data_IF_106980639127
#
_entry.id   IF_106980639127
#
_cell.length_a   1.000
_cell.length_b   1.000
_cell.length_c   1.000
_cell.angle_alpha   90.00
_cell.angle_beta   90.00
_cell.angle_gamma   90.00
#
_symmetry.space_group_name_H-M   'P 1'
#
loop_
_entity.id
_entity.type
_entity.pdbx_description
1 polymer ?
#
# COMPACT_ATOMS: atom_id res chain seq x y z
N UNK A 1 8.68 1.84 13.36
CA UNK A 1 8.16 2.83 12.56
C UNK A 1 8.44 2.43 11.10
N UNK A 2 9.93 2.89 10.98
CA UNK A 2 10.35 3.23 9.62
C UNK A 2 10.08 2.01 8.22
N UNK A 3 9.77 0.98 9.61
CA UNK A 3 9.65 0.02 7.55
C UNK A 3 8.10 -0.05 7.28
N UNK A 4 7.55 0.20 8.13
CA UNK A 4 6.47 0.71 7.54
C UNK A 4 5.73 2.11 6.90
N UNK A 5 6.25 3.29 7.30
CA UNK A 5 5.84 3.90 6.04
C UNK A 5 6.92 4.21 4.66
N UNK A 6 7.89 3.27 4.75
CA UNK A 6 8.55 3.17 3.12
C UNK A 6 7.63 2.07 2.75
N UNK A 7 7.08 1.16 2.93
CA UNK A 7 6.21 0.43 2.54
C UNK A 7 4.85 0.79 1.97
N UNK A 8 3.98 1.43 2.93
CA UNK A 8 3.08 2.54 2.04
C UNK A 8 3.54 3.41 1.41
N UNK A 9 4.35 4.07 1.11
CA UNK A 9 5.01 4.99 0.71
C UNK A 9 5.04 4.64 -0.84
N UNK A 10 6.11 3.55 -0.84
CA UNK A 10 6.19 2.87 -1.86
C UNK A 10 4.87 2.13 -2.88
N UNK A 11 3.76 1.08 -1.98
CA UNK A 11 2.73 0.89 -2.62
C UNK A 11 1.85 2.17 -3.47
N UNK A 12 1.99 3.22 -2.43
CA UNK A 12 0.89 4.24 -2.94
C UNK A 12 1.41 4.97 -4.53
N UNK A 13 2.75 4.95 -4.58
CA UNK A 13 3.20 5.78 -5.74
C UNK A 13 3.08 4.67 -7.09
N UNK A 14 3.63 3.44 -6.87
CA UNK A 14 2.61 2.53 -7.59
C UNK A 14 1.41 2.05 -7.77
N UNK A 15 0.16 2.52 -7.10
CA UNK A 15 -1.12 2.77 -7.24
C UNK A 15 -1.04 4.21 -8.01
N UNK A 16 -0.80 4.91 -7.71
CA UNK A 16 -0.75 6.56 -8.17
C UNK A 16 -0.20 6.39 -9.63
N UNK A 17 0.59 5.69 -10.02
CA UNK A 17 1.19 5.27 -11.48
C UNK A 17 0.67 4.42 -12.22
N UNK A 18 -0.51 3.83 -12.11
CA UNK A 18 -1.76 3.16 -12.29
C UNK A 18 -0.91 1.76 -12.81
N UNK A 19 0.18 1.06 -12.09
CA UNK A 19 0.68 -0.18 -12.23
C UNK A 19 0.19 -1.01 -11.06
N UNK A 20 -0.49 -2.30 -11.65
CA UNK A 20 -0.29 -3.79 -10.87
C UNK A 20 0.08 -3.39 -9.90
N UNK A 21 -0.51 -3.65 -8.66
CA UNK A 21 0.67 -4.03 -7.33
C UNK A 21 0.23 -5.29 -7.01
N UNK A 22 0.94 -6.61 -7.04
CA UNK A 22 0.66 -8.12 -6.21
C UNK A 22 1.21 -8.53 -5.19
N UNK A 23 0.58 -8.77 -4.08
CA UNK A 23 0.43 -9.21 -2.98
C UNK A 23 1.64 -9.63 -2.22
N UNK A 24 2.25 -10.74 -3.52
CA UNK A 24 3.02 -11.86 -3.07
C UNK A 24 4.20 -11.30 -3.31
N UNK A 25 4.74 -10.90 -4.73
CA UNK A 25 5.45 -9.57 -5.48
C UNK A 25 5.94 -9.21 -4.19
N UNK A 26 4.97 -8.00 -3.70
CA UNK A 26 5.31 -7.40 -2.25
C UNK A 26 5.84 -7.77 -1.16
N UNK A 27 5.21 -8.80 -0.61
CA UNK A 27 5.49 -9.63 0.46
C UNK A 27 7.22 -10.13 0.10
N UNK A 28 7.20 -10.53 -0.89
CA UNK A 28 9.00 -11.10 -0.94
C UNK A 28 9.72 -9.99 -1.04
N UNK A 29 9.39 -8.93 -1.82
CA UNK A 29 10.25 -7.46 -1.71
C UNK A 29 10.45 -7.22 -0.47
N UNK A 30 9.72 -7.04 0.38
CA UNK A 30 9.70 -6.30 2.01
C UNK A 30 10.17 -7.56 2.73
N UNK A 31 10.51 -8.87 2.41
CA UNK A 31 10.31 -9.40 2.87
C UNK A 31 9.80 -9.48 4.67
N UNK A 32 8.00 -9.52 4.19
CA UNK A 32 7.16 -9.54 5.10
C UNK A 32 5.94 -10.67 4.85
N UNK A 33 4.85 -10.73 5.22
CA UNK A 33 4.05 -11.73 5.01
C UNK A 33 2.69 -11.16 4.10
N UNK A 34 1.83 -11.86 4.03
CA UNK A 34 0.99 -11.04 2.82
C UNK A 34 0.22 -10.42 3.86
N UNK A 35 -0.37 -10.87 4.47
CA UNK A 35 -1.75 -10.09 5.28
C UNK A 35 -1.24 -8.99 5.97
N UNK A 36 -0.08 -8.27 6.11
CA UNK A 36 0.60 -6.87 6.36
C UNK A 36 0.23 -6.26 5.20
N UNK A 37 1.14 -6.62 3.43
CA UNK A 37 0.66 -5.90 2.21
C UNK A 37 -0.45 -5.18 2.30
N UNK A 38 -1.30 -6.81 2.44
CA UNK A 38 -3.07 -6.07 2.24
C UNK A 38 -3.37 -5.35 3.22
N UNK A 39 -3.25 -5.36 4.35
CA UNK A 39 -3.48 -4.55 5.32
C UNK A 39 -3.11 -3.11 5.26
N UNK A 40 -1.70 -2.85 4.29
CA UNK A 40 -1.18 -1.59 4.08
C UNK A 40 -1.94 -1.10 2.60
N UNK A 41 -2.27 -1.88 1.76
CA UNK A 41 -3.40 -1.60 0.86
C UNK A 41 -4.47 -0.96 1.33
N UNK A 42 -5.23 -1.41 1.82
CA UNK A 42 -7.08 -1.49 2.71
C UNK A 42 -6.26 -0.07 3.46
N UNK A 43 -5.20 0.01 4.41
CA UNK A 43 -4.79 1.69 5.10
C UNK A 43 -4.72 2.76 3.85
N UNK A 44 -4.42 2.31 2.49
CA UNK A 44 -4.22 3.40 1.49
C UNK A 44 -5.28 3.75 1.15
N UNK A 45 -6.56 2.91 0.61
CA UNK A 45 -7.54 2.97 0.08
C UNK A 45 -8.43 3.73 0.70
N UNK A 46 -8.88 3.47 2.20
CA UNK A 46 -9.31 3.83 3.06
C UNK A 46 -9.25 5.84 3.44
N UNK A 47 -7.63 6.35 3.71
CA UNK A 47 -6.80 7.37 2.72
C UNK A 47 -7.40 8.01 2.01
N UNK A 48 -7.38 7.07 0.76
CA UNK A 48 -7.96 7.90 -0.59
C UNK A 48 -9.54 8.26 -0.38
N UNK A 49 -10.39 6.91 -0.31
CA UNK A 49 -11.62 7.10 0.03
C UNK A 49 -12.21 8.60 0.51
N UNK A 50 -11.53 8.99 2.13
CA UNK A 50 -11.98 9.54 2.81
C UNK A 50 -11.53 11.09 1.99
N UNK A 51 -10.36 11.31 1.35
CA UNK A 51 -10.39 12.44 0.73
C UNK A 51 -11.40 12.76 -0.47
N UNK A 52 -11.70 11.64 -1.09
CA UNK A 52 -12.53 12.09 -2.08
C UNK A 52 -14.21 12.51 -1.42
N UNK A 53 -14.45 12.02 -0.68
CA UNK A 53 -15.89 12.35 0.00
C UNK A 53 -15.32 14.00 0.85
N UNK A 54 -13.94 14.94 1.09
CA UNK A 54 -14.06 16.21 1.52
C UNK A 54 -14.10 17.14 0.69
N UNK A 55 -14.68 16.82 -1.12
CA UNK A 55 -14.86 17.97 -1.77
C UNK A 55 -16.36 17.71 -2.62
#
# INVERSE_FOLDING_TARGET
MGYKSKRILYIYKKLLSKHHVNVKNLSEFFSTNERTIQRDIEDINTLVLLQSKKI
#
